data_IF_256308815867
#
_entry.id   IF_256308815867
#
_cell.length_a   1.000
_cell.length_b   1.000
_cell.length_c   1.000
_cell.angle_alpha   90.00
_cell.angle_beta   90.00
_cell.angle_gamma   90.00
#
_symmetry.space_group_name_H-M   'P 1'
#
loop_
_entity.id
_entity.type
_entity.pdbx_description
1 polymer ?
#
# COMPACT_ATOMS: atom_id res chain seq x y z
N UNK A 1 15.12 1.19 -10.29
CA UNK A 1 14.59 1.83 -8.87
C UNK A 1 13.20 1.39 -8.58
N UNK A 2 13.24 0.92 -7.16
CA UNK A 2 11.81 0.36 -6.87
C UNK A 2 10.66 1.73 -6.63
N UNK A 3 9.46 1.43 -6.88
CA UNK A 3 8.14 2.18 -6.43
C UNK A 3 8.26 2.65 -5.43
N UNK A 4 8.44 1.46 -4.50
CA UNK A 4 8.09 1.88 -3.09
C UNK A 4 8.80 3.14 -2.09
N UNK A 5 10.26 2.54 -2.72
CA UNK A 5 11.31 3.89 -2.72
C UNK A 5 10.76 5.51 -2.43
N UNK A 6 10.66 5.31 -3.98
CA UNK A 6 9.72 6.88 -4.67
C UNK A 6 8.80 7.42 -3.69
N UNK A 7 7.57 6.34 -3.43
CA UNK A 7 6.57 6.81 -2.54
C UNK A 7 6.53 7.11 -1.18
N UNK A 8 7.87 5.98 -0.31
CA UNK A 8 8.52 6.76 0.78
C UNK A 8 9.11 8.29 0.65
N UNK A 9 9.61 7.91 -0.47
CA UNK A 9 10.84 9.99 -0.11
C UNK A 9 9.42 10.46 -0.37
N UNK A 10 8.55 10.42 -1.32
CA UNK A 10 7.69 11.43 -1.63
C UNK A 10 6.38 12.03 -0.44
N UNK A 11 6.59 10.67 0.06
CA UNK A 11 5.52 10.57 1.69
C UNK A 11 6.21 11.42 2.74
N UNK A 12 7.75 10.63 2.66
CA UNK A 12 8.59 11.64 3.97
C UNK A 12 8.87 13.11 3.95
N UNK A 13 8.78 13.78 2.24
CA UNK A 13 9.12 15.08 2.56
C UNK A 13 7.77 15.61 2.64
N UNK A 14 6.63 14.92 2.55
CA UNK A 14 5.57 15.46 2.95
C UNK A 14 5.24 15.90 4.06
N UNK A 15 5.42 14.65 4.42
CA UNK A 15 5.51 14.79 6.49
C UNK A 15 6.75 14.95 7.30
N UNK A 16 7.89 15.49 6.49
CA UNK A 16 8.54 16.06 7.04
C UNK A 16 8.84 16.97 8.22
N UNK A 17 8.06 17.55 7.79
CA UNK A 17 7.66 18.89 9.12
C UNK A 17 7.16 17.97 10.54
N UNK A 18 6.64 16.90 10.79
CA UNK A 18 5.80 16.31 11.46
C UNK A 18 6.94 15.11 12.33
N UNK A 19 7.10 14.44 11.26
CA UNK A 19 7.92 12.99 11.82
C UNK A 19 9.85 13.54 11.50
N UNK A 20 10.22 14.36 11.01
CA UNK A 20 11.63 14.40 11.00
C UNK A 20 12.23 13.41 9.84
N UNK A 21 13.74 12.61 10.38
CA UNK A 21 14.58 11.96 9.67
C UNK A 21 13.35 10.28 9.87
N UNK A 22 12.83 10.26 11.08
CA UNK A 22 12.34 8.88 11.52
C UNK A 22 11.10 8.39 10.13
N UNK A 23 10.11 9.72 9.93
CA UNK A 23 9.27 9.35 8.88
C UNK A 23 8.40 8.40 9.28
N UNK A 24 7.74 8.27 10.62
CA UNK A 24 7.08 7.01 10.78
C UNK A 24 5.84 7.34 9.75
N UNK A 25 4.71 8.43 9.30
CA UNK A 25 3.78 8.03 8.47
C UNK A 25 3.94 7.84 7.51
N UNK A 26 5.28 8.07 6.97
CA UNK A 26 5.93 7.79 5.39
C UNK A 26 5.96 5.75 5.33
N UNK A 27 6.32 5.58 6.47
CA UNK A 27 5.92 4.51 6.59
C UNK A 27 5.11 3.27 6.76
N UNK A 28 3.93 4.13 7.45
CA UNK A 28 3.26 3.60 7.15
C UNK A 28 2.66 3.85 6.06
N UNK A 29 2.41 4.61 5.18
CA UNK A 29 1.70 4.60 3.77
C UNK A 29 1.91 3.98 3.08
N UNK A 30 3.25 3.42 2.85
CA UNK A 30 3.63 2.33 2.17
C UNK A 30 3.59 1.47 2.51
N UNK A 31 2.80 1.32 4.17
CA UNK A 31 2.96 -0.16 4.26
C UNK A 31 1.09 -0.28 4.29
N UNK A 32 0.26 0.51 4.07
CA UNK A 32 -0.94 0.15 3.83
C UNK A 32 -1.26 -0.07 2.16
N UNK A 33 0.13 0.51 1.61
CA UNK A 33 0.05 0.40 -0.08
C UNK A 33 -0.34 -0.74 -0.20
N UNK A 34 1.14 -1.39 0.30
CA UNK A 34 1.39 -3.08 0.07
C UNK A 34 0.41 -3.63 0.91
N UNK A 35 -0.20 -3.64 1.71
CA UNK A 35 -1.27 -3.99 2.25
C UNK A 35 -2.80 -4.24 1.21
N UNK A 36 -3.21 -3.05 1.00
CA UNK A 36 -4.18 -2.58 0.06
C UNK A 36 -3.84 -3.53 -1.12
N UNK A 37 -2.90 -3.93 -1.97
CA UNK A 37 -2.41 -4.23 -2.95
C UNK A 37 -2.23 -5.97 -2.88
N UNK A 38 -1.80 -6.16 -1.45
CA UNK A 38 -2.38 -7.97 -1.57
C UNK A 38 -3.60 -7.81 -1.01
N UNK A 39 -4.53 -7.55 -0.48
CA UNK A 39 -5.87 -7.65 -0.26
C UNK A 39 -6.60 -7.68 -1.35
N UNK A 40 -6.50 -6.68 -2.15
CA UNK A 40 -7.38 -6.66 -3.49
C UNK A 40 -6.79 -7.88 -3.90
N UNK A 41 -5.51 -8.67 -4.60
CA UNK A 41 -5.23 -9.63 -5.05
C UNK A 41 -5.50 -10.83 -4.04
N UNK A 42 -6.10 -11.10 -3.10
CA UNK A 42 -6.55 -12.00 -2.52
C UNK A 42 -7.61 -11.86 -2.43
N UNK A 43 -8.60 -10.91 -2.52
CA UNK A 43 -10.27 -10.86 -2.74
C UNK A 43 -10.71 -11.18 -3.99
N UNK A 44 -9.62 -11.01 -5.21
CA UNK A 44 -10.03 -11.30 -6.52
C UNK A 44 -9.69 -12.91 -6.54
N UNK A 45 -8.59 -13.57 -6.09
CA UNK A 45 -8.13 -14.87 -6.21
C UNK A 45 -9.63 -15.54 -5.31
N UNK A 46 -9.91 -15.16 -4.37
CA UNK A 46 -11.08 -15.56 -3.28
C UNK A 46 -12.33 -15.86 -3.61
N UNK A 47 -12.64 -14.70 -4.54
CA UNK A 47 -13.85 -14.66 -5.42
C UNK A 47 -14.04 -15.51 -6.47
N UNK A 48 -13.02 -15.92 -7.00
CA UNK A 48 -13.32 -16.67 -7.77
C UNK A 48 -12.86 -18.38 -7.48
N UNK A 49 -12.09 -18.82 -6.39
CA UNK A 49 -11.33 -19.96 -5.99
C UNK A 49 -12.48 -20.38 -4.81
N UNK A 50 -13.19 -20.14 -3.80
CA UNK A 50 -13.75 -20.10 -2.69
C UNK A 50 -15.47 -20.18 -3.45
N UNK A 51 -16.06 -21.27 -3.29
CA UNK A 51 -17.74 -21.63 -3.17
C UNK A 51 -17.61 -21.25 -1.77
N UNK A 52 -18.94 -20.87 -0.99
CA UNK A 52 -19.54 -20.05 0.09
C UNK A 52 -18.85 -20.91 1.43
N UNK A 53 -17.66 -21.20 1.85
CA UNK A 53 -17.67 -21.98 3.01
C UNK A 53 -17.29 -21.21 3.72
N UNK A 54 -17.39 -19.86 3.71
CA UNK A 54 -16.03 -18.49 4.54
C UNK A 54 -16.59 -18.67 6.18
N UNK A 55 -17.42 -18.80 6.61
CA UNK A 55 -18.09 -18.84 8.63
C UNK A 55 -17.37 -19.48 9.63
N UNK A 56 -16.29 -20.05 9.08
CA UNK A 56 -15.67 -21.52 10.05
C UNK A 56 -14.43 -20.67 9.94
N UNK A 57 -13.85 -20.06 9.08
CA UNK A 57 -12.61 -19.65 9.43
C UNK A 57 -11.60 -18.12 9.55
N UNK A 58 -12.93 -17.38 9.62
CA UNK A 58 -13.18 -15.54 9.82
C UNK A 58 -11.96 -15.25 10.78
N UNK A 59 -11.45 -15.97 12.08
CA UNK A 59 -11.50 -15.86 13.02
C UNK A 59 -9.75 -15.58 12.94
N UNK A 60 -9.64 -16.99 12.28
CA UNK A 60 -8.02 -17.27 11.62
C UNK A 60 -7.84 -16.86 10.48
N UNK A 61 -8.21 -16.01 9.91
CA UNK A 61 -7.77 -15.26 8.43
C UNK A 61 -7.69 -13.71 8.84
N UNK A 62 -8.67 -13.43 9.44
CA UNK A 62 -8.12 -12.05 10.28
C UNK A 62 -7.12 -12.29 11.46
N UNK A 63 -6.84 -13.28 12.18
CA UNK A 63 -5.55 -13.15 12.42
C UNK A 63 -3.92 -13.46 11.67
N UNK A 64 -4.48 -14.28 10.49
CA UNK A 64 -3.32 -14.03 9.68
C UNK A 64 -3.06 -12.69 8.71
N UNK A 65 -3.93 -11.72 8.87
CA UNK A 65 -4.26 -10.07 7.99
C UNK A 65 -3.34 -9.55 9.13
N UNK A 66 -3.27 -9.70 10.37
CA UNK A 66 -3.21 -8.91 11.43
C UNK A 66 -1.65 -9.02 11.33
N UNK A 67 -1.29 -10.31 11.30
CA UNK A 67 0.21 -10.72 11.61
C UNK A 67 0.93 -10.29 10.50
N UNK A 68 0.22 -10.49 8.98
CA UNK A 68 0.62 -10.25 7.66
C UNK A 68 1.07 -8.74 7.90
N UNK A 69 0.01 -7.49 8.51
CA UNK A 69 0.19 -6.28 8.67
C UNK A 69 1.46 -5.84 9.46
N UNK A 70 1.40 -6.21 10.58
CA UNK A 70 2.77 -6.38 11.26
C UNK A 70 4.17 -6.81 10.82
N UNK A 71 3.90 -7.56 10.20
CA UNK A 71 5.18 -8.40 9.03
C UNK A 71 5.95 -7.16 8.16
N UNK A 72 4.80 -6.71 7.44
CA UNK A 72 5.04 -5.52 6.35
C UNK A 72 5.55 -4.54 6.95
N UNK A 73 5.20 -3.69 8.20
CA UNK A 73 5.15 -2.72 8.77
C UNK A 73 6.78 -2.68 9.15
N UNK A 74 7.31 -3.87 9.92
CA UNK A 74 8.37 -4.14 10.24
C UNK A 74 9.63 -4.36 9.44
N UNK A 75 9.42 -4.83 7.99
CA UNK A 75 9.84 -4.85 7.38
C UNK A 75 10.10 -3.68 6.50
N UNK A 76 9.11 -3.03 6.08
CA UNK A 76 9.13 -1.52 6.18
C UNK A 76 9.99 -0.54 6.83
N UNK A 77 9.89 -0.65 8.11
CA UNK A 77 10.82 0.20 9.18
C UNK A 77 11.90 -0.38 8.97
N UNK A 78 12.17 -1.76 9.38
CA UNK A 78 13.60 -1.41 9.23
C UNK A 78 14.40 -0.91 7.51
N UNK A 79 13.50 -1.11 6.90
CA UNK A 79 14.07 -0.70 5.70
C UNK A 79 14.29 0.97 5.31
N UNK A 80 13.34 1.60 5.93
CA UNK A 80 13.23 3.09 5.92
C UNK A 80 13.02 4.10 6.54
N UNK A 81 13.12 3.41 8.03
CA UNK A 81 13.60 4.61 8.97
C UNK A 81 15.08 5.26 8.96
N UNK A 82 15.57 6.45 8.95
CA UNK A 82 16.02 7.35 8.90
C UNK A 82 17.06 7.01 7.50
N UNK A 83 16.27 6.81 6.62
CA UNK A 83 16.93 7.17 5.08
C UNK A 83 16.21 8.01 4.44
N UNK A 84 15.30 9.19 5.21
CA UNK A 84 15.47 10.25 4.23
C UNK A 84 16.43 10.57 3.16
N UNK A 85 17.56 11.11 3.96
CA UNK A 85 18.46 11.90 3.33
C UNK A 85 19.45 11.15 2.23
N UNK A 86 19.47 9.79 2.61
CA UNK A 86 20.10 8.81 1.46
C UNK A 86 19.04 9.07 0.17
N UNK A 87 17.64 8.69 0.59
CA UNK A 87 16.74 8.91 -0.74
C UNK A 87 16.23 9.99 -1.28
N UNK A 88 16.45 10.87 -0.47
CA UNK A 88 16.61 12.59 -0.90
C UNK A 88 17.70 13.20 -1.97
N UNK A 89 19.26 12.40 -1.84
CA UNK A 89 20.39 12.56 -2.37
C UNK A 89 20.10 11.89 -3.43
N UNK A 90 19.13 10.69 -3.76
CA UNK A 90 19.25 10.14 -5.10
C UNK A 90 17.82 10.79 -6.16
N UNK A 91 17.20 11.23 -4.91
CA UNK A 91 15.97 11.71 -6.22
C UNK A 91 15.69 13.20 -6.37
N UNK A 92 17.05 13.90 -7.27
CA UNK A 92 16.86 14.61 -7.42
C UNK A 92 16.05 14.62 -8.96
N UNK A 93 14.75 15.20 -8.87
CA UNK A 93 14.13 15.59 -10.17
C UNK A 93 13.50 17.07 -10.57
N UNK A 94 13.26 17.13 -11.76
CA UNK A 94 12.43 17.94 -12.64
C UNK A 94 11.38 18.69 -11.65
N UNK A 95 10.55 19.86 -11.90
CA UNK A 95 8.90 19.75 -11.27
C UNK A 95 8.35 19.07 -12.35
N UNK A 96 8.13 19.10 -13.13
CA UNK A 96 7.24 17.75 -14.05
C UNK A 96 7.58 16.75 -14.26
N UNK A 97 8.25 16.38 -13.66
CA UNK A 97 8.56 15.04 -13.53
C UNK A 97 7.78 14.84 -11.89
N UNK A 98 8.13 15.54 -11.22
CA UNK A 98 7.69 15.84 -9.58
C UNK A 98 5.82 15.91 -9.05
N UNK A 99 5.47 16.35 -10.16
CA UNK A 99 3.83 16.58 -10.35
C UNK A 99 3.55 15.12 -11.40
N UNK A 100 4.15 14.55 -11.88
CA UNK A 100 3.57 13.86 -13.21
C UNK A 100 3.46 12.06 -11.53
N UNK A 101 4.64 12.16 -10.78
CA UNK A 101 4.77 10.51 -10.55
C UNK A 101 3.69 11.19 -8.65
N UNK A 102 3.85 12.50 -8.32
CA UNK A 102 2.78 12.62 -7.37
C UNK A 102 1.45 12.39 -7.59
N UNK A 103 1.06 12.53 -9.26
CA UNK A 103 0.03 12.68 -9.47
C UNK A 103 -0.56 10.86 -9.67
N UNK A 104 0.58 10.09 -10.14
CA UNK A 104 0.51 8.63 -10.24
C UNK A 104 0.18 7.91 -8.78
N UNK A 105 0.96 8.55 -8.10
CA UNK A 105 1.13 7.60 -6.70
C UNK A 105 -0.36 8.19 -6.32
N UNK A 106 -1.03 9.13 -6.20
CA UNK A 106 -2.71 9.49 -5.50
C UNK A 106 -3.77 8.63 -6.34
N UNK A 107 -3.70 8.61 -7.70
CA UNK A 107 -4.10 7.89 -8.59
C UNK A 107 -4.26 6.24 -8.54
N UNK A 108 -2.68 6.02 -7.86
CA UNK A 108 -2.55 4.79 -7.67
C UNK A 108 -3.49 4.03 -5.74
N UNK A 109 -3.14 5.08 -5.12
CA UNK A 109 -3.89 5.17 -3.88
C UNK A 109 -5.37 4.76 -4.28
N UNK A 110 -5.91 6.02 -5.10
CA UNK A 110 -7.39 6.18 -5.24
C UNK A 110 -8.01 4.82 -5.85
N UNK A 111 -7.45 4.01 -6.54
CA UNK A 111 -7.59 3.01 -7.02
C UNK A 111 -7.79 1.93 -6.40
N UNK A 112 -6.26 1.43 -5.82
CA UNK A 112 -6.59 0.47 -4.76
C UNK A 112 -7.60 0.42 -3.57
N UNK A 113 -8.06 1.81 -3.41
CA UNK A 113 -8.75 2.09 -1.83
C UNK A 113 -10.15 1.73 -2.67
N UNK A 114 -10.80 1.95 -3.76
CA UNK A 114 -11.78 1.71 -4.97
C UNK A 114 -12.25 0.20 -5.90
N UNK A 115 -10.53 -0.20 -5.80
CA UNK A 115 -10.81 -1.73 -6.78
C UNK A 115 -11.82 -2.24 -6.08
N UNK A 116 -11.76 -2.69 -4.92
CA UNK A 116 -13.20 -4.10 -4.23
C UNK A 116 -14.16 -3.41 -4.59
N UNK A 117 -14.67 -2.24 -5.00
CA UNK A 117 -16.01 -1.40 -5.29
C UNK A 117 -16.08 -1.77 -6.67
N UNK A 118 -15.24 -1.42 -7.84
CA UNK A 118 -15.39 -1.65 -8.83
C UNK A 118 -15.12 -3.36 -8.67
N UNK A 119 -14.21 -3.92 -8.41
CA UNK A 119 -14.56 -5.56 -8.97
C UNK A 119 -16.13 -6.17 -8.76
N UNK A 120 -16.56 -5.88 -7.11
CA UNK A 120 -17.50 -6.54 -6.76
C UNK A 120 -18.66 -6.27 -7.86
N UNK A 121 -18.61 -4.68 -8.77
CA UNK A 121 -19.74 -4.12 -9.29
C UNK A 121 -19.65 -4.82 -10.32
N UNK A 122 -18.56 -5.76 -11.05
CA UNK A 122 -18.57 -5.57 -12.46
C UNK A 122 -18.72 -7.23 -12.48
N UNK A 123 -18.24 -7.84 -11.35
CA UNK A 123 -18.70 -9.16 -11.25
C UNK A 123 -19.46 -10.03 -9.92
N UNK A 124 -19.88 -9.23 -9.06
CA UNK A 124 -20.42 -9.36 -8.24
C UNK A 124 -22.06 -10.25 -8.84
N UNK A 125 -22.21 -9.20 -10.27
CA UNK A 125 -23.57 -9.60 -10.75
C UNK A 125 -23.77 -10.98 -11.40
N UNK A 126 -22.34 -11.75 -11.34
CA UNK A 126 -22.35 -12.94 -12.25
C UNK A 126 -22.49 -14.26 -12.03
N UNK A 127 -22.89 -13.98 -10.47
CA UNK A 127 -22.56 -15.81 -9.43
C UNK A 127 -24.26 -15.79 -9.95
N UNK A 128 -25.28 -17.30 -10.33
CA UNK A 128 -26.21 -17.46 -10.31
C UNK A 128 -26.86 -17.09 -8.93
#
# INVERSE_FOLDING_TARGET
MKVFDYVFYRASTFFFKNDGQDADRAIWLVTAIQIFFILDVYLSIAFFAFEDHGKHYHQLVVACWMALLVIVYIMNRLRYRGRYDELQGRFQESAARKIFFGVLIVSTMLFLFFYPVFFLSLFGKSKP
#
